data_IF_934758928997
#
_entry.id   IF_934758928997
#
_cell.length_a   1.000
_cell.length_b   1.000
_cell.length_c   1.000
_cell.angle_alpha   90.00
_cell.angle_beta   90.00
_cell.angle_gamma   90.00
#
_symmetry.space_group_name_H-M   'P 1'
#
loop_
_entity.id
_entity.type
_entity.pdbx_description
1 polymer ?
#
# COMPACT_ATOMS: atom_id res chain seq x y z
N UNK A 1 -20.93 -7.03 6.20
CA UNK A 1 -20.01 -5.85 5.67
C UNK A 1 -18.45 -6.55 5.20
N UNK A 2 -18.20 -7.41 6.53
CA UNK A 2 -16.70 -7.91 6.14
C UNK A 2 -16.10 -8.09 4.61
N UNK A 3 -17.41 -9.07 3.77
CA UNK A 3 -17.11 -9.71 2.35
C UNK A 3 -16.72 -8.59 1.99
N UNK A 4 -17.77 -7.77 1.28
CA UNK A 4 -17.68 -6.61 0.74
C UNK A 4 -15.87 -5.53 0.75
N UNK A 5 -15.66 -5.68 2.21
CA UNK A 5 -14.68 -4.41 2.36
C UNK A 5 -13.12 -5.72 2.37
N UNK A 6 -13.58 -6.81 1.95
CA UNK A 6 -12.22 -8.02 1.86
C UNK A 6 -12.09 -7.92 0.38
N UNK A 7 -13.20 -8.10 -0.75
CA UNK A 7 -13.18 -7.69 -2.03
C UNK A 7 -12.56 -6.39 -2.35
N UNK A 8 -12.98 -5.07 -1.55
CA UNK A 8 -12.24 -3.72 -1.67
C UNK A 8 -10.48 -3.94 -1.19
N UNK A 9 -9.86 -4.68 -0.53
CA UNK A 9 -8.73 -5.05 0.22
C UNK A 9 -8.16 -5.28 -1.20
N UNK A 10 -8.95 -6.68 -1.59
CA UNK A 10 -8.27 -7.36 -2.59
C UNK A 10 -8.40 -6.61 -4.01
N UNK A 11 -8.94 -6.09 -4.34
CA UNK A 11 -8.83 -5.14 -5.57
C UNK A 11 -7.96 -4.11 -5.43
N UNK A 12 -7.86 -3.25 -4.01
CA UNK A 12 -7.01 -2.02 -3.66
C UNK A 12 -5.70 -2.42 -4.01
N UNK A 13 -4.93 -3.67 -3.32
CA UNK A 13 -3.97 -4.82 -3.29
C UNK A 13 -3.59 -4.79 -5.11
N UNK A 14 -4.54 -5.14 -5.52
CA UNK A 14 -3.72 -5.35 -7.25
C UNK A 14 -3.42 -4.38 -7.79
N UNK A 15 -4.24 -2.96 -7.63
CA UNK A 15 -4.43 -1.77 -7.73
C UNK A 15 -3.04 -1.25 -7.79
N UNK A 16 -2.43 -1.37 -6.72
CA UNK A 16 -1.19 -1.26 -6.32
C UNK A 16 0.05 -2.36 -6.88
N UNK A 17 -0.13 -3.20 -7.29
CA UNK A 17 0.79 -4.06 -7.49
C UNK A 17 0.62 -3.78 -9.46
N UNK A 18 -0.30 -3.32 -9.81
CA UNK A 18 -0.23 -3.62 -11.27
C UNK A 18 0.70 -1.96 -11.50
N UNK A 19 1.66 -2.12 -12.36
CA UNK A 19 2.60 -1.28 -12.73
C UNK A 19 1.73 -0.21 -13.49
N UNK A 20 1.61 1.21 -13.18
CA UNK A 20 1.13 1.71 -14.00
C UNK A 20 1.34 2.35 -15.09
N UNK A 21 2.65 2.65 -15.14
CA UNK A 21 3.72 2.28 -16.22
C UNK A 21 3.09 1.49 -17.10
N UNK A 22 2.86 -0.01 -17.35
CA UNK A 22 2.25 -0.46 -18.38
C UNK A 22 1.04 -0.28 -18.94
N UNK A 23 -0.04 0.24 -18.12
CA UNK A 23 -1.24 0.27 -18.38
C UNK A 23 -1.66 2.24 -19.12
N UNK A 24 -0.36 3.35 -18.61
CA UNK A 24 -0.36 4.12 -19.50
C UNK A 24 0.33 4.30 -20.78
N UNK A 25 1.11 3.14 -20.75
CA UNK A 25 1.55 3.26 -22.25
C UNK A 25 0.89 3.13 -23.45
N UNK A 26 -0.36 2.64 -23.25
CA UNK A 26 -1.30 2.34 -24.44
C UNK A 26 -2.32 3.24 -24.75
N UNK A 27 -1.86 4.17 -24.17
CA UNK A 27 -2.45 5.24 -25.28
C UNK A 27 -1.78 6.37 -24.54
N UNK A 28 -1.31 7.12 -25.58
CA UNK A 28 -0.25 8.21 -25.50
C UNK A 28 -1.05 9.64 -24.60
N UNK A 29 -1.99 9.90 -25.12
CA UNK A 29 -2.60 10.97 -24.02
C UNK A 29 -2.55 10.58 -22.50
N UNK A 30 -3.08 9.38 -21.97
CA UNK A 30 -3.05 8.86 -21.25
C UNK A 30 -1.51 9.27 -20.29
N UNK A 31 -0.68 8.55 -20.78
CA UNK A 31 0.92 8.83 -20.79
C UNK A 31 0.86 10.58 -20.54
N UNK A 32 0.87 11.20 -21.36
CA UNK A 32 0.92 12.64 -21.14
C UNK A 32 0.25 13.21 -20.12
N UNK A 33 -0.76 12.94 -19.94
CA UNK A 33 -2.14 13.25 -18.47
C UNK A 33 -0.97 12.54 -16.67
N UNK A 34 -1.00 11.48 -17.04
CA UNK A 34 -0.33 10.80 -16.03
C UNK A 34 1.47 11.33 -15.82
N UNK A 35 2.09 11.30 -16.83
CA UNK A 35 3.27 12.14 -15.99
C UNK A 35 3.55 13.41 -15.99
N UNK A 36 2.39 14.47 -16.71
CA UNK A 36 2.02 15.73 -16.17
C UNK A 36 1.49 15.86 -14.28
N UNK A 37 0.87 15.05 -13.78
CA UNK A 37 0.46 15.00 -12.52
C UNK A 37 1.25 14.22 -11.27
N UNK A 38 1.68 13.08 -12.22
CA UNK A 38 2.45 12.02 -11.57
C UNK A 38 3.94 11.61 -11.41
N UNK A 39 4.75 12.82 -12.31
CA UNK A 39 6.05 13.13 -12.68
C UNK A 39 6.37 13.64 -11.42
N UNK A 40 6.09 14.76 -10.58
CA UNK A 40 7.14 15.13 -9.41
C UNK A 40 7.17 14.25 -8.73
N UNK A 41 8.77 14.08 -7.59
CA UNK A 41 8.56 13.14 -6.89
C UNK A 41 7.73 13.41 -5.73
N UNK A 42 7.27 14.14 -5.13
CA UNK A 42 6.46 14.69 -3.77
C UNK A 42 5.21 13.89 -4.36
N UNK A 43 4.75 14.19 -5.77
CA UNK A 43 3.38 13.19 -5.83
C UNK A 43 3.66 11.80 -5.68
N UNK A 44 4.90 11.38 -6.28
CA UNK A 44 5.14 9.46 -6.04
C UNK A 44 4.88 9.31 -4.56
N UNK A 45 5.62 10.00 -3.58
CA UNK A 45 5.40 9.75 -2.30
C UNK A 45 4.17 10.20 -1.39
N UNK A 46 3.32 10.92 -1.60
CA UNK A 46 2.01 11.23 -1.41
C UNK A 46 1.36 10.23 -1.86
N UNK A 47 1.20 9.53 -3.38
CA UNK A 47 0.75 8.62 -3.77
C UNK A 47 0.58 7.08 -3.28
N UNK A 48 2.25 7.23 -2.29
CA UNK A 48 2.53 5.97 -1.76
C UNK A 48 1.92 5.78 -0.09
N UNK A 49 2.05 7.49 0.41
CA UNK A 49 1.01 7.13 1.58
C UNK A 49 -0.25 6.95 1.62
N UNK A 50 -0.93 7.52 0.30
CA UNK A 50 -2.33 7.99 0.35
C UNK A 50 -2.57 5.81 0.46
N UNK A 51 -2.01 5.14 -0.25
CA UNK A 51 -2.02 3.80 -1.02
C UNK A 51 -1.68 3.07 0.17
N UNK A 52 -0.44 2.82 0.96
CA UNK A 52 -0.51 2.67 2.20
C UNK A 52 -1.09 2.44 3.53
N UNK A 53 -1.28 3.76 3.79
CA UNK A 53 -2.36 3.80 5.01
C UNK A 53 -3.74 3.20 4.93
N UNK A 54 -4.43 3.06 3.68
CA UNK A 54 -5.44 2.19 3.28
C UNK A 54 -5.01 1.04 3.54
N UNK A 55 -4.12 0.50 3.11
CA UNK A 55 -3.52 -0.92 3.42
C UNK A 55 -3.31 -1.14 4.91
N UNK A 56 -1.91 -0.28 5.57
CA UNK A 56 -1.99 -0.39 6.94
C UNK A 56 -3.27 -0.33 8.21
N UNK A 57 -4.50 0.12 7.61
CA UNK A 57 -5.71 0.08 7.83
C UNK A 57 -6.38 -1.06 8.26
N UNK A 58 -7.00 -1.42 7.08
CA UNK A 58 -7.85 -2.59 6.15
C UNK A 58 -7.51 -3.58 6.68
N UNK A 59 -5.63 -3.81 6.44
CA UNK A 59 -5.65 -4.95 6.81
C UNK A 59 -5.97 -5.95 8.29
N UNK A 60 -5.60 -5.01 9.32
CA UNK A 60 -5.34 -5.26 10.68
C UNK A 60 -7.21 -5.51 10.55
N UNK A 61 -7.88 -4.48 10.77
CA UNK A 61 -9.46 -4.70 10.43
C UNK A 61 -10.17 -5.74 9.48
N UNK A 62 -9.48 -6.32 8.05
CA UNK A 62 -10.67 -7.05 7.86
C UNK A 62 -9.79 -8.53 7.63
N UNK A 63 -8.60 -8.73 8.23
CA UNK A 63 -8.01 -9.80 8.27
C UNK A 63 -7.58 -10.27 9.57
N UNK A 64 -6.91 -9.71 10.63
CA UNK A 64 -6.56 -9.87 12.04
C UNK A 64 -7.10 -9.49 12.91
N UNK A 65 -8.82 -8.92 12.91
CA UNK A 65 -9.57 -8.05 13.89
C UNK A 65 -9.76 -8.57 15.29
N UNK A 66 -9.43 -9.85 15.69
CA UNK A 66 -9.38 -11.01 16.58
C UNK A 66 -8.56 -11.13 17.04
N UNK A 67 -7.02 -11.25 16.11
CA UNK A 67 -5.62 -11.46 16.70
C UNK A 67 -5.33 -10.01 17.56
N UNK A 68 -4.20 -11.14 18.49
CA UNK A 68 -3.52 -10.06 19.41
C UNK A 68 -2.58 -9.03 18.52
N UNK A 69 -2.81 -8.09 19.57
CA UNK A 69 -1.76 -6.41 19.05
C UNK A 69 -0.35 -6.75 17.92
N UNK A 70 0.17 -7.50 19.14
CA UNK A 70 1.49 -7.96 18.44
C UNK A 70 1.49 -8.68 17.28
N UNK A 71 0.52 -9.98 17.56
CA UNK A 71 0.52 -10.33 15.39
C UNK A 71 -0.32 -9.86 15.15
N UNK A 72 -1.40 -9.47 15.20
CA UNK A 72 -1.77 -8.10 14.02
C UNK A 72 -0.73 -7.15 13.85
N UNK A 73 -0.15 -6.53 13.91
CA UNK A 73 1.36 -5.30 13.60
C UNK A 73 2.19 -5.71 12.77
N UNK A 74 2.29 -6.95 13.61
CA UNK A 74 3.57 -7.96 12.61
C UNK A 74 3.50 -8.44 11.23
N UNK A 75 2.25 -9.16 11.48
CA UNK A 75 1.39 -9.68 10.07
C UNK A 75 1.04 -8.33 9.68
N UNK A 76 0.50 -7.42 9.71
CA UNK A 76 0.30 -5.88 8.69
C UNK A 76 1.82 -5.61 8.34
N UNK A 77 2.57 -5.77 8.90
CA UNK A 77 4.06 -5.13 8.56
C UNK A 77 4.65 -6.27 7.30
N UNK A 78 4.28 -7.62 7.38
CA UNK A 78 4.51 -8.48 6.44
C UNK A 78 3.84 -8.72 5.37
N UNK A 79 2.49 -8.43 5.34
CA UNK A 79 2.17 -8.03 4.10
C UNK A 79 2.50 -6.65 3.41
N UNK A 80 2.55 -5.79 4.32
CA UNK A 80 3.04 -4.30 3.66
C UNK A 80 4.37 -4.20 2.78
N UNK A 81 4.91 -5.42 3.64
CA UNK A 81 6.80 -5.39 3.17
C UNK A 81 6.28 -6.18 1.45
N UNK A 82 5.71 -7.49 1.87
CA UNK A 82 5.23 -8.39 0.53
C UNK A 82 4.82 -7.41 -0.52
N UNK A 83 3.51 -6.79 -0.52
CA UNK A 83 3.25 -6.08 -1.33
C UNK A 83 4.24 -5.03 -1.91
N UNK A 84 4.99 -3.83 -1.02
CA UNK A 84 5.92 -2.86 -1.67
C UNK A 84 7.30 -3.92 -2.06
N UNK A 85 7.66 -4.95 -2.11
CA UNK A 85 8.43 -6.13 -2.61
C UNK A 85 8.13 -6.19 -4.10
N UNK A 86 7.07 -6.34 -4.03
CA UNK A 86 6.52 -7.19 -5.80
C UNK A 86 6.25 -5.97 -6.41
N UNK A 87 6.10 -4.72 -6.08
CA UNK A 87 5.76 -3.62 -6.59
C UNK A 87 6.71 -3.15 -6.88
N UNK A 88 8.31 -3.01 -5.84
CA UNK A 88 9.22 -2.83 -6.81
C UNK A 88 10.07 -3.88 -7.42
N UNK A 89 9.82 -5.12 -7.32
CA UNK A 89 10.40 -5.86 -8.68
C UNK A 89 9.55 -5.59 -9.87
N UNK A 90 8.21 -5.73 -9.83
CA UNK A 90 7.76 -4.99 -10.66
C UNK A 90 8.48 -3.68 -11.71
N UNK A 91 8.71 -2.65 -10.85
CA UNK A 91 9.35 -1.64 -11.09
C UNK A 91 10.44 -2.15 -11.85
N UNK A 92 11.08 -2.36 -11.42
CA UNK A 92 12.78 -2.87 -11.82
C UNK A 92 12.64 -3.45 -12.81
N UNK A 93 11.86 -4.33 -13.17
CA UNK A 93 11.71 -5.28 -14.52
C UNK A 93 11.66 -4.21 -15.46
N UNK A 94 10.62 -3.26 -15.54
CA UNK A 94 9.77 -2.26 -16.60
C UNK A 94 10.80 -1.37 -16.66
N UNK A 95 11.36 -0.72 -15.76
CA UNK A 95 13.18 0.27 -15.76
C UNK A 95 14.20 -0.59 -16.22
N UNK A 96 14.01 -1.80 -16.44
CA UNK A 96 15.67 -2.51 -16.89
C UNK A 96 16.48 -2.14 -15.90
N UNK A 97 16.75 -1.95 -14.30
CA UNK A 97 17.68 -1.66 -14.03
C UNK A 97 17.40 -2.36 -12.45
N UNK A 98 18.64 -2.53 -11.96
CA UNK A 98 18.92 -3.09 -10.68
C UNK A 98 18.40 -2.09 -9.13
N UNK A 99 17.60 -2.79 -8.23
CA UNK A 99 17.75 -2.31 -7.08
C UNK A 99 19.07 -1.58 -6.17
N UNK A 100 18.25 -0.33 -6.02
CA UNK A 100 18.97 0.52 -5.04
C UNK A 100 18.85 1.38 -4.28
N UNK A 101 19.02 2.89 -3.99
CA UNK A 101 18.22 3.59 -3.21
C UNK A 101 16.63 3.96 -3.39
N UNK A 102 16.37 4.30 -4.51
CA UNK A 102 14.73 4.52 -4.77
C UNK A 102 14.15 3.40 -3.59
N UNK A 103 14.54 2.41 -4.21
CA UNK A 103 13.66 1.10 -3.72
C UNK A 103 13.72 1.05 -2.17
N UNK A 104 14.76 1.08 -1.52
CA UNK A 104 14.48 1.46 -0.05
C UNK A 104 13.75 2.56 0.26
N UNK A 105 14.05 3.65 0.43
CA UNK A 105 13.13 5.04 0.52
C UNK A 105 12.16 4.55 -0.21
N UNK A 106 11.12 4.02 -0.97
CA UNK A 106 9.94 3.92 -1.21
C UNK A 106 9.23 2.65 -0.23
N UNK A 107 9.99 1.44 -0.41
CA UNK A 107 9.39 0.31 0.86
C UNK A 107 9.28 1.39 2.52
N UNK A 108 10.43 2.20 2.64
CA UNK A 108 10.55 2.90 4.34
C UNK A 108 8.99 4.15 4.14
N UNK A 109 8.92 4.90 3.29
CA UNK A 109 7.46 5.43 2.92
C UNK A 109 6.76 4.30 2.96
N UNK A 110 6.27 3.39 2.45
CA UNK A 110 5.35 2.18 2.37
C UNK A 110 5.26 1.74 4.16
N UNK A 111 5.93 1.70 4.88
CA UNK A 111 6.31 1.22 6.12
C UNK A 111 5.70 2.34 7.17
N UNK A 112 6.15 3.38 6.88
CA UNK A 112 5.51 4.74 7.95
C UNK A 112 4.26 4.95 7.89
N UNK A 113 3.58 5.19 6.34
CA UNK A 113 2.56 4.91 5.91
C UNK A 113 1.41 4.10 6.28
N UNK A 114 1.61 2.41 6.15
CA UNK A 114 0.80 1.78 6.83
C UNK A 114 0.93 1.37 8.23
N UNK A 115 2.31 2.23 9.30
CA UNK A 115 2.43 2.12 10.09
C UNK A 115 0.99 3.39 10.71
N UNK A 116 1.14 4.05 9.77
CA UNK A 116 0.03 5.27 10.43
C UNK A 116 -1.14 5.31 10.40
N UNK A 117 -1.58 4.22 9.08
CA UNK A 117 -2.86 3.20 8.92
C UNK A 117 -3.52 2.33 10.12
N UNK A 118 -2.08 1.86 10.32
CA UNK A 118 -2.48 0.71 11.88
C UNK A 118 -3.13 1.29 12.94
N UNK A 119 -1.89 2.40 13.26
CA UNK A 119 -2.19 3.17 14.51
C UNK A 119 -3.79 4.02 14.45
N UNK A 120 -4.27 4.34 12.90
CA UNK A 120 -5.85 4.49 13.19
C UNK A 120 -6.89 3.72 13.52
N UNK A 121 -6.67 2.56 12.79
CA UNK A 121 -7.15 0.87 13.46
C UNK A 121 -6.89 0.92 14.33
N UNK A 122 -6.15 0.99 14.96
CA UNK A 122 -5.67 0.85 16.93
C UNK A 122 -6.71 1.35 17.83
N UNK A 123 -6.71 3.37 17.81
CA UNK A 123 -7.52 4.27 18.15
C UNK A 123 -9.57 3.94 17.80
N UNK A 124 -9.41 3.42 16.86
CA UNK A 124 -10.67 3.86 16.34
C UNK A 124 -11.74 2.47 16.24
N UNK A 125 -10.80 0.84 16.51
CA UNK A 125 -11.64 -0.31 16.62
C UNK A 125 -11.32 -0.96 17.44
N UNK A 126 -10.20 -0.58 17.72
CA UNK A 126 -9.69 -1.50 19.11
C UNK A 126 -9.85 -1.36 19.96
N UNK A 127 -9.79 0.08 20.39
CA UNK A 127 -10.86 0.57 21.98
C UNK A 127 -12.17 -0.06 22.34
N UNK A 128 -12.60 0.10 20.76
CA UNK A 128 -14.67 -0.32 21.16
C UNK A 128 -14.32 -2.08 21.73
N UNK A 129 -13.49 -3.06 20.55
CA UNK A 129 -13.58 -4.47 21.61
C UNK A 129 -13.10 -4.69 23.02
N UNK A 130 -11.94 -3.76 23.26
CA UNK A 130 -11.96 -3.91 24.71
C UNK A 130 -13.15 -3.65 25.88
N UNK A 131 -14.07 -2.62 25.23
CA UNK A 131 -15.02 -2.50 26.15
C UNK A 131 -16.41 -3.49 26.12
N UNK A 132 -16.33 -4.56 25.83
CA UNK A 132 -17.00 -5.90 25.35
C UNK A 132 -16.56 -6.84 26.42
#
# INVERSE_FOLDING_TARGET
MKQKTKIFLFAWILILILPMVWVVRINPRLDLWFNTFFAPEWMHIVAHILLFIVVGFLVPWVLFDQSPIKTTLKNTVWVVLGIGLIQEVFQLVVKQRGFGRNEVFDLLIDLIASLTGFFLYWIFFRKISARK
#
